data_IF_701875051529
#
_entry.id   IF_701875051529
#
_cell.length_a   1.000
_cell.length_b   1.000
_cell.length_c   1.000
_cell.angle_alpha   90.00
_cell.angle_beta   90.00
_cell.angle_gamma   90.00
#
_symmetry.space_group_name_H-M   'P 1'
#
loop_
_entity.id
_entity.type
_entity.pdbx_description
1 polymer ?
#
# COMPACT_ATOMS: atom_id res chain seq x y z
N UNK A 1 11.83 45.56 -4.35
CA UNK A 1 10.74 45.24 -4.01
C UNK A 1 9.88 44.38 -4.95
N UNK A 2 9.44 45.25 -6.18
CA UNK A 2 8.57 44.78 -7.16
C UNK A 2 8.95 43.19 -7.92
N UNK A 3 10.39 42.98 -7.73
CA UNK A 3 11.03 42.10 -8.45
C UNK A 3 11.14 40.50 -7.70
N UNK A 4 11.23 40.96 -6.49
CA UNK A 4 11.14 39.76 -5.44
C UNK A 4 9.90 39.46 -5.11
N UNK A 5 8.61 40.06 -5.36
CA UNK A 5 7.18 39.57 -5.24
C UNK A 5 6.92 38.85 -6.33
N UNK A 6 7.06 38.90 -7.53
CA UNK A 6 6.97 38.09 -8.94
C UNK A 6 7.57 36.92 -9.27
N UNK A 7 8.94 36.70 -8.52
CA UNK A 7 9.45 35.42 -8.42
C UNK A 7 8.70 34.22 -7.39
N UNK A 8 8.29 35.05 -6.01
CA UNK A 8 7.24 34.42 -5.21
C UNK A 8 5.16 33.91 -6.06
N UNK A 9 5.54 35.28 -6.92
CA UNK A 9 4.07 34.42 -7.26
C UNK A 9 4.39 33.32 -8.32
N UNK A 10 5.25 33.30 -9.23
CA UNK A 10 5.27 32.23 -10.55
C UNK A 10 5.91 31.05 -9.48
N UNK A 11 6.41 31.44 -7.97
CA UNK A 11 6.58 29.57 -7.54
C UNK A 11 5.45 29.56 -7.03
N UNK A 12 4.47 30.36 -6.34
CA UNK A 12 3.09 30.12 -6.03
C UNK A 12 2.32 29.60 -6.84
N UNK A 13 2.07 29.33 -8.18
CA UNK A 13 1.85 29.12 -9.14
C UNK A 13 2.34 27.60 -9.84
N UNK A 14 3.83 27.23 -9.40
CA UNK A 14 3.68 25.97 -9.21
C UNK A 14 3.10 24.85 -8.63
N UNK A 15 2.67 25.40 -7.84
CA UNK A 15 1.99 24.12 -6.36
C UNK A 15 0.57 23.90 -6.62
N UNK A 16 0.08 24.06 -7.62
CA UNK A 16 -1.26 23.76 -8.19
C UNK A 16 -1.60 22.58 -8.85
N UNK A 17 -0.42 22.17 -9.20
CA UNK A 17 0.05 20.55 -9.81
C UNK A 17 -0.07 19.69 -8.58
N UNK A 18 -0.66 19.62 -7.52
CA UNK A 18 -1.26 18.57 -7.01
C UNK A 18 -2.24 18.04 -7.76
N UNK A 19 -1.42 16.54 -8.32
CA UNK A 19 -2.46 15.78 -9.05
C UNK A 19 -3.74 14.97 -8.14
N UNK A 20 -4.70 15.15 -8.60
CA UNK A 20 -5.79 14.55 -8.01
C UNK A 20 -5.43 13.03 -7.81
N UNK A 21 -5.05 13.05 -6.64
CA UNK A 21 -5.15 11.63 -6.10
C UNK A 21 -6.66 11.24 -5.61
N UNK A 22 -6.67 10.91 -6.67
CA UNK A 22 -8.68 10.05 -6.54
C UNK A 22 -8.23 9.00 -5.38
N UNK A 23 -9.17 9.24 -4.30
CA UNK A 23 -9.03 8.60 -3.11
C UNK A 23 -9.24 7.30 -3.54
N UNK A 24 -8.02 6.72 -3.46
CA UNK A 24 -8.01 5.26 -4.33
C UNK A 24 -9.38 3.80 -3.38
N UNK A 25 -8.91 4.21 -2.08
CA UNK A 25 -9.97 3.33 -1.05
C UNK A 25 -11.67 3.51 -1.48
N UNK A 26 -11.77 5.02 -2.08
CA UNK A 26 -13.46 5.01 -2.62
C UNK A 26 -13.55 4.85 -4.18
N UNK A 27 -12.85 4.65 -5.04
CA UNK A 27 -12.80 3.91 -6.46
C UNK A 27 -13.82 3.43 -6.50
N UNK A 28 -14.18 2.08 -5.53
CA UNK A 28 -15.25 1.44 -6.07
C UNK A 28 -15.64 1.07 -4.46
N UNK A 29 -17.16 1.14 -4.37
CA UNK A 29 -17.61 1.01 -3.14
C UNK A 29 -18.66 0.02 -3.17
N UNK A 30 -18.78 -1.15 -2.56
CA UNK A 30 -19.89 -1.89 -1.83
C UNK A 30 -21.00 -1.14 -1.98
N UNK A 31 -22.24 -1.33 -2.28
CA UNK A 31 -23.97 -0.77 -1.96
C UNK A 31 -24.61 -2.00 -1.52
N UNK A 32 -24.66 -3.06 -1.99
CA UNK A 32 -25.39 -4.50 -1.31
C UNK A 32 -24.24 -5.73 -0.91
N UNK A 33 -24.57 -6.15 -0.12
CA UNK A 33 -24.33 -7.85 0.11
C UNK A 33 -25.20 -8.95 0.04
N UNK A 34 -26.04 -9.78 -0.53
CA UNK A 34 -26.73 -10.89 -0.22
C UNK A 34 -26.08 -12.33 -0.29
N UNK A 35 -26.79 -12.99 0.67
CA UNK A 35 -26.55 -14.58 1.45
C UNK A 35 -27.90 -15.45 1.99
N UNK A 36 -28.02 -16.02 1.24
CA UNK A 36 -29.77 -16.52 2.07
C UNK A 36 -28.77 -17.83 2.99
N UNK A 37 -29.73 -18.84 3.31
CA UNK A 37 -29.48 -19.62 4.31
C UNK A 37 -29.40 -20.94 3.31
N UNK A 38 -27.98 -21.65 3.42
CA UNK A 38 -27.56 -22.89 2.27
C UNK A 38 -27.33 -22.04 0.79
N UNK A 39 -27.30 -20.82 0.53
CA UNK A 39 -26.94 -20.31 -0.96
C UNK A 39 -25.67 -21.31 -0.74
N UNK A 40 -24.91 -21.38 -2.04
CA UNK A 40 -23.27 -22.13 -2.15
C UNK A 40 -23.02 -20.58 -3.18
N UNK A 41 -23.50 -19.47 -3.21
CA UNK A 41 -22.89 -18.28 -3.61
C UNK A 41 -23.64 -17.07 -2.73
N UNK A 42 -22.50 -16.11 -2.62
CA UNK A 42 -22.86 -14.86 -2.30
C UNK A 42 -23.43 -13.80 -3.52
N UNK A 43 -24.32 -12.66 -3.11
CA UNK A 43 -24.00 -11.94 -4.45
C UNK A 43 -23.23 -10.61 -3.64
N UNK A 44 -22.57 -10.08 -4.39
CA UNK A 44 -22.09 -8.75 -3.86
C UNK A 44 -22.47 -7.78 -5.03
N UNK A 45 -22.70 -6.13 -4.89
CA UNK A 45 -22.82 -5.02 -5.92
C UNK A 45 -22.00 -4.22 -5.48
N UNK A 46 -21.38 -3.99 -7.11
CA UNK A 46 -19.82 -2.58 -6.82
C UNK A 46 -20.61 -1.96 -7.29
N UNK A 47 -20.41 -0.23 -7.12
CA UNK A 47 -20.45 0.68 -8.00
C UNK A 47 -18.71 0.77 -7.88
N UNK A 48 -18.58 1.66 -9.62
CA UNK A 48 -17.35 2.26 -9.67
C UNK A 48 -17.61 4.02 -9.57
N UNK A 49 -16.86 4.60 -8.76
CA UNK A 49 -17.01 5.63 -8.38
C UNK A 49 -15.88 6.69 -9.17
N UNK A 50 -15.26 5.96 -10.20
CA UNK A 50 -14.10 6.98 -10.49
C UNK A 50 -14.58 7.79 -11.84
N UNK A 51 -13.36 7.92 -12.75
CA UNK A 51 -13.47 8.70 -14.20
C UNK A 51 -13.09 7.31 -15.28
N UNK A 52 -12.86 6.34 -15.13
CA UNK A 52 -11.97 5.42 -15.67
C UNK A 52 -12.70 4.30 -15.50
N UNK A 53 -12.33 3.24 -17.00
CA UNK A 53 -12.83 1.62 -16.71
C UNK A 53 -12.58 1.06 -15.99
N UNK A 54 -12.87 0.53 -14.82
CA UNK A 54 -12.16 -0.77 -14.43
C UNK A 54 -12.16 -2.17 -14.51
N UNK A 55 -11.09 -2.90 -14.89
CA UNK A 55 -11.61 -4.19 -15.75
C UNK A 55 -11.24 -5.10 -14.49
N UNK A 56 -10.11 -5.02 -13.51
CA UNK A 56 -9.85 -6.13 -12.27
C UNK A 56 -9.64 -4.93 -10.90
N UNK A 57 -10.47 -5.54 -9.97
CA UNK A 57 -10.05 -5.36 -8.38
C UNK A 57 -9.68 -6.36 -7.43
N UNK A 58 -9.03 -6.02 -6.49
CA UNK A 58 -8.48 -6.46 -5.41
C UNK A 58 -9.50 -6.09 -4.17
N UNK A 59 -10.01 -6.32 -3.46
CA UNK A 59 -10.72 -6.18 -2.11
C UNK A 59 -10.49 -7.44 -1.08
N UNK A 60 -11.13 -7.03 -0.30
CA UNK A 60 -10.91 -7.66 1.15
C UNK A 60 -12.46 -7.47 1.68
N UNK A 61 -13.09 -8.73 2.22
CA UNK A 61 -14.25 -8.85 2.88
C UNK A 61 -14.21 -9.61 4.47
N UNK A 62 -14.19 -8.40 5.39
CA UNK A 62 -14.30 -8.76 6.97
C UNK A 62 -15.92 -9.35 7.30
N UNK A 63 -15.90 -10.31 7.81
CA UNK A 63 -17.04 -10.99 8.26
C UNK A 63 -17.07 -10.72 9.87
N UNK A 64 -17.92 -10.12 9.90
CA UNK A 64 -18.48 -9.74 11.66
C UNK A 64 -19.81 -10.35 11.89
N UNK A 65 -19.16 -11.10 13.16
CA UNK A 65 -20.71 -11.05 13.93
C UNK A 65 -21.53 -10.10 14.77
N UNK A 66 -22.64 -10.08 14.73
CA UNK A 66 -23.77 -9.85 15.50
C UNK A 66 -22.88 -8.82 17.11
N UNK A 67 -22.14 -9.59 17.75
CA UNK A 67 -21.65 -9.43 19.32
C UNK A 67 -20.15 -8.11 18.40
N UNK A 68 -19.59 -8.03 16.92
CA UNK A 68 -18.77 -6.64 16.58
C UNK A 68 -17.68 -7.77 16.41
N UNK A 69 -17.74 -9.02 16.77
CA UNK A 69 -16.01 -9.76 16.49
C UNK A 69 -15.89 -10.07 14.97
N UNK A 70 -14.72 -9.67 14.65
CA UNK A 70 -14.37 -10.60 13.30
C UNK A 70 -14.37 -11.93 13.85
N UNK A 71 -15.25 -12.34 12.77
CA UNK A 71 -15.12 -14.08 12.48
C UNK A 71 -14.44 -14.70 11.71
N UNK A 72 -14.08 -13.82 10.45
CA UNK A 72 -13.22 -14.07 9.34
C UNK A 72 -12.70 -12.83 8.44
N UNK A 73 -11.70 -12.83 7.96
CA UNK A 73 -11.44 -12.32 6.73
C UNK A 73 -10.78 -12.54 5.30
N UNK A 74 -11.57 -12.15 4.28
CA UNK A 74 -10.76 -13.32 3.11
C UNK A 74 -10.55 -11.98 2.19
N UNK A 75 -9.48 -12.33 1.30
CA UNK A 75 -9.07 -11.10 -0.30
C UNK A 75 -9.32 -12.10 -1.42
N UNK A 76 -10.12 -10.85 -2.30
CA UNK A 76 -10.47 -11.38 -3.38
C UNK A 76 -10.20 -10.87 -4.39
N UNK A 77 -9.50 -11.95 -5.20
CA UNK A 77 -9.31 -10.71 -7.06
C UNK A 77 -10.55 -11.27 -7.69
N UNK A 78 -10.89 -10.54 -8.58
CA UNK A 78 -11.90 -10.61 -9.50
C UNK A 78 -11.95 -9.37 -10.78
N UNK A 79 -11.88 -10.07 -11.72
CA UNK A 79 -12.12 -9.06 -13.20
C UNK A 79 -13.76 -9.21 -12.93
N UNK A 80 -13.79 -7.54 -13.95
CA UNK A 80 -15.27 -7.29 -13.34
C UNK A 80 -15.93 -6.11 -14.46
N UNK A 81 -14.83 -5.37 -15.00
CA UNK A 81 -15.52 -4.94 -16.34
C UNK A 81 -16.50 -3.54 -15.58
N UNK A 82 -15.97 -2.63 -14.99
CA UNK A 82 -16.66 -1.49 -14.43
C UNK A 82 -17.03 -0.60 -15.26
N UNK A 83 -17.74 0.32 -15.95
CA UNK A 83 -17.53 1.59 -16.95
C UNK A 83 -17.32 2.64 -15.82
N UNK A 84 -17.75 3.97 -15.74
CA UNK A 84 -17.07 5.00 -14.91
C UNK A 84 -18.81 5.29 -14.49
N UNK A 85 -18.86 5.12 -12.99
CA UNK A 85 -20.34 5.60 -12.54
C UNK A 85 -21.20 4.28 -12.70
N UNK A 86 -20.73 3.19 -13.44
CA UNK A 86 -21.64 1.58 -13.54
C UNK A 86 -21.32 1.02 -11.86
N UNK A 87 -23.36 0.73 -11.84
CA UNK A 87 -23.38 -0.26 -10.68
C UNK A 87 -22.84 -2.04 -11.56
N UNK A 88 -22.42 -3.02 -10.45
CA UNK A 88 -22.83 -4.46 -11.09
C UNK A 88 -22.66 -5.24 -9.61
N UNK A 89 -23.44 -6.07 -10.26
CA UNK A 89 -23.36 -7.73 -8.73
C UNK A 89 -22.40 -8.45 -10.20
N UNK A 90 -21.53 -9.11 -8.71
CA UNK A 90 -21.28 -10.54 -8.88
C UNK A 90 -21.43 -11.12 -8.16
N UNK A 91 -20.91 -12.65 -8.41
CA UNK A 91 -21.16 -13.88 -7.59
C UNK A 91 -19.61 -14.48 -6.84
N UNK A 92 -19.77 -14.06 -5.27
CA UNK A 92 -18.77 -14.86 -5.11
C UNK A 92 -19.08 -16.66 -4.28
N UNK A 93 -18.35 -17.35 -3.67
CA UNK A 93 -18.57 -18.12 -2.89
C UNK A 93 -19.42 -17.91 -1.52
N UNK A 94 -20.10 -18.49 -1.06
CA UNK A 94 -21.03 -18.34 -0.39
C UNK A 94 -20.28 -18.50 1.04
N UNK A 95 -20.20 -17.13 1.99
CA UNK A 95 -19.77 -17.17 3.32
C UNK A 95 -19.64 -18.51 4.37
N UNK A 96 -19.31 -19.65 4.57
CA UNK A 96 -19.68 -21.13 5.60
C UNK A 96 -21.22 -21.37 5.37
N UNK A 97 -21.86 -21.42 4.44
CA UNK A 97 -22.65 -21.76 4.32
C UNK A 97 -22.94 -23.24 4.69
N UNK A 98 -22.27 -24.16 4.73
CA UNK A 98 -22.65 -25.24 5.60
C UNK A 98 -22.29 -25.70 6.99
N UNK A 99 -22.14 -24.29 7.64
CA UNK A 99 -22.18 -23.79 9.42
C UNK A 99 -23.17 -22.95 9.22
N UNK A 100 -24.12 -22.68 8.66
CA UNK A 100 -25.37 -22.43 8.84
C UNK A 100 -25.37 -20.68 8.75
N UNK A 101 -24.11 -19.64 8.58
CA UNK A 101 -24.21 -19.10 8.50
C UNK A 101 -24.95 -18.07 7.47
N UNK A 102 -25.30 -16.28 7.67
CA UNK A 102 -26.72 -16.21 6.43
C UNK A 102 -26.20 -14.46 7.24
N UNK A 103 -26.30 -13.86 5.44
CA UNK A 103 -26.43 -12.20 5.82
C UNK A 103 -27.06 -11.82 6.69
N UNK A 104 -27.32 -10.92 7.48
CA UNK A 104 -28.32 -10.47 8.36
C UNK A 104 -29.07 -9.11 8.00
N UNK A 105 -29.11 -9.25 6.43
CA UNK A 105 -30.52 -8.70 5.70
C UNK A 105 -31.23 -10.05 5.17
N UNK A 106 -31.04 -11.02 5.07
CA UNK A 106 -31.33 -11.74 4.32
C UNK A 106 -32.63 -12.57 5.07
N UNK A 107 -33.61 -12.80 3.99
CA UNK A 107 -35.26 -12.83 4.70
C UNK A 107 -35.20 -14.42 4.67
N UNK A 108 -34.45 -15.39 4.92
CA UNK A 108 -34.45 -16.36 4.86
C UNK A 108 -33.79 -16.62 5.82
N UNK A 109 -33.62 -16.06 7.06
CA UNK A 109 -33.14 -16.32 8.27
C UNK A 109 -34.25 -16.99 9.33
N UNK A 110 -33.64 -18.22 9.76
CA UNK A 110 -34.39 -18.81 11.05
C UNK A 110 -33.30 -18.50 12.43
N UNK A 111 -34.35 -18.82 13.39
CA UNK A 111 -34.01 -18.35 14.95
C UNK A 111 -32.11 -19.31 15.10
N UNK A 112 -32.37 -20.31 14.01
CA UNK A 112 -30.98 -21.21 14.61
C UNK A 112 -29.68 -20.57 13.94
N UNK A 113 -29.82 -19.40 12.62
CA UNK A 113 -29.10 -19.40 11.49
C UNK A 113 -27.67 -18.30 12.22
N UNK A 114 -26.65 -18.59 11.96
CA UNK A 114 -25.17 -17.65 12.21
C UNK A 114 -25.51 -16.38 12.17
N UNK A 115 -25.73 -14.93 12.23
CA UNK A 115 -25.63 -13.67 11.36
C UNK A 115 -24.41 -13.14 11.24
N UNK A 116 -24.30 -12.63 10.08
CA UNK A 116 -22.99 -11.59 10.40
C UNK A 116 -23.54 -10.65 9.43
N UNK A 117 -22.23 -9.42 9.71
CA UNK A 117 -22.34 -8.52 8.73
C UNK A 117 -20.93 -8.64 7.96
N UNK A 118 -21.09 -7.46 6.95
CA UNK A 118 -19.96 -7.85 5.99
C UNK A 118 -19.54 -6.21 5.60
N UNK A 119 -17.85 -5.89 5.93
CA UNK A 119 -17.68 -5.05 5.92
C UNK A 119 -16.50 -5.24 4.55
N UNK A 120 -16.64 -4.15 3.29
CA UNK A 120 -15.75 -4.62 2.44
C UNK A 120 -14.97 -3.44 2.51
N UNK A 121 -13.46 -3.67 1.90
CA UNK A 121 -12.53 -2.75 2.07
C UNK A 121 -11.86 -2.87 0.36
N UNK A 122 -11.94 -2.00 -0.61
CA UNK A 122 -10.75 -2.18 -1.44
C UNK A 122 -9.56 -2.23 -1.26
N UNK A 123 -8.68 -3.01 -2.02
CA UNK A 123 -6.94 -2.83 -1.57
C UNK A 123 -6.76 -2.35 -3.06
N UNK A 124 -6.89 -2.68 -4.03
CA UNK A 124 -6.22 -2.29 -5.31
C UNK A 124 -6.88 -2.36 -6.86
N UNK A 125 -7.09 -1.53 -7.85
CA UNK A 125 -7.84 -2.02 -8.67
C UNK A 125 -7.09 -1.92 -9.99
N UNK A 126 -7.30 -2.11 -11.30
CA UNK A 126 -6.69 -2.19 -12.62
C UNK A 126 -5.38 -2.24 -12.23
N UNK A 127 -4.77 -3.32 -11.82
CA UNK A 127 -3.70 -3.51 -11.44
C UNK A 127 -3.62 -4.96 -12.79
N UNK A 128 -2.13 -4.55 -13.59
CA UNK A 128 -1.82 -5.58 -14.43
C UNK A 128 -1.02 -6.55 -13.61
N UNK A 129 -2.09 -7.02 -13.65
CA UNK A 129 -1.24 -8.70 -13.19
C UNK A 129 -1.43 -9.48 -14.78
N UNK A 130 -0.01 -9.33 -14.78
CA UNK A 130 0.69 -10.40 -15.74
C UNK A 130 0.47 -11.60 -14.55
N UNK A 131 -0.38 -12.24 -14.68
CA UNK A 131 -0.14 -14.11 -14.36
C UNK A 131 0.92 -14.37 -15.05
N UNK A 132 2.25 -13.98 -14.87
CA UNK A 132 3.11 -15.41 -14.65
C UNK A 132 2.26 -16.82 -14.79
N UNK A 133 1.90 -17.26 -15.77
CA UNK A 133 2.18 -18.11 -16.22
C UNK A 133 2.94 -18.94 -16.30
N UNK A 134 3.58 -19.92 -15.22
CA UNK A 134 4.43 -20.95 -15.06
C UNK A 134 3.66 -21.79 -15.89
N UNK A 135 4.42 -21.86 -17.20
CA UNK A 135 4.17 -23.52 -18.02
C UNK A 135 3.66 -24.19 -16.99
N UNK A 136 2.59 -24.88 -17.35
CA UNK A 136 2.45 -25.86 -18.39
C UNK A 136 0.41 -26.39 -18.10
N UNK A 137 -0.09 -26.81 -19.68
CA UNK A 137 -1.62 -26.85 -19.83
C UNK A 137 -2.24 -25.89 -19.57
N UNK A 138 -2.75 -25.66 -20.97
CA UNK A 138 -4.12 -25.08 -21.08
C UNK A 138 -5.46 -25.80 -20.83
N UNK A 139 -6.04 -25.38 -19.98
CA UNK A 139 -7.75 -25.40 -19.51
C UNK A 139 -8.74 -24.32 -19.18
N UNK A 140 -9.26 -23.66 -20.49
CA UNK A 140 -10.52 -22.40 -20.24
C UNK A 140 -11.15 -23.27 -19.06
N UNK A 141 -11.01 -22.84 -17.83
CA UNK A 141 -12.35 -23.55 -16.78
C UNK A 141 -12.42 -22.68 -16.00
N UNK A 142 -13.90 -22.20 -16.27
CA UNK A 142 -14.33 -21.22 -14.59
C UNK A 142 -14.40 -22.10 -13.17
N UNK A 143 -13.99 -21.17 -12.36
CA UNK A 143 -13.48 -21.20 -11.29
C UNK A 143 -11.93 -22.02 -10.73
N UNK A 144 -11.02 -20.62 -10.20
CA UNK A 144 -10.85 -20.96 -8.98
C UNK A 144 -10.81 -19.67 -8.11
N UNK A 145 -11.47 -19.71 -7.15
CA UNK A 145 -11.77 -18.90 -5.95
C UNK A 145 -10.53 -19.37 -4.73
N UNK A 146 -8.57 -19.06 -5.07
CA UNK A 146 -7.86 -19.29 -4.07
C UNK A 146 -7.81 -18.10 -3.06
N UNK A 147 -8.24 -18.18 -2.10
CA UNK A 147 -7.63 -17.33 -0.92
C UNK A 147 -5.94 -17.02 -1.30
N UNK A 148 -6.54 -15.31 -2.02
CA UNK A 148 -4.95 -14.72 -1.92
C UNK A 148 -4.60 -14.32 -1.06
N UNK A 149 -3.43 -15.25 -0.38
CA UNK A 149 -2.24 -14.94 0.53
C UNK A 149 -1.82 -13.38 0.14
N UNK A 150 -2.43 -12.71 0.52
CA UNK A 150 -1.04 -10.68 0.37
C UNK A 150 0.01 -11.52 1.25
N UNK A 151 1.13 -11.26 0.62
CA UNK A 151 2.58 -11.04 1.15
C UNK A 151 2.69 -9.88 1.50
N UNK A 152 2.00 -9.23 2.23
CA UNK A 152 1.94 -8.15 2.95
C UNK A 152 3.17 -7.81 3.37
N UNK A 153 3.84 -6.97 2.79
CA UNK A 153 4.99 -6.77 2.93
C UNK A 153 5.80 -6.05 4.54
N UNK A 154 6.66 -6.27 4.90
CA UNK A 154 7.09 -6.40 7.17
C UNK A 154 6.34 -4.79 7.21
N UNK A 155 5.77 -3.79 6.25
CA UNK A 155 5.45 -2.43 6.31
C UNK A 155 4.00 -2.11 6.76
N UNK A 156 2.46 -3.19 5.90
CA UNK A 156 1.84 -3.03 5.77
C UNK A 156 1.05 -4.22 7.01
N UNK A 157 2.28 -5.05 7.24
CA UNK A 157 1.79 -6.26 8.91
C UNK A 157 1.85 -5.48 10.13
N UNK A 158 3.02 -4.07 10.04
CA UNK A 158 3.28 -3.81 11.49
C UNK A 158 2.88 -1.95 10.90
N UNK A 159 2.43 -1.68 10.27
CA UNK A 159 1.88 0.05 9.96
C UNK A 159 2.66 0.69 10.52
N UNK A 160 2.21 2.32 10.65
CA UNK A 160 3.32 3.16 11.26
C UNK A 160 4.18 2.94 12.27
N UNK A 161 4.39 1.76 12.67
CA UNK A 161 5.07 1.38 13.95
C UNK A 161 6.30 0.89 13.04
N UNK A 162 5.99 0.00 12.48
CA UNK A 162 7.49 -0.51 11.44
C UNK A 162 8.08 0.54 10.35
N UNK A 163 7.36 1.67 10.04
CA UNK A 163 7.56 3.09 9.36
C UNK A 163 8.79 3.95 10.25
N UNK A 164 7.82 4.38 11.71
CA UNK A 164 8.68 4.75 12.52
C UNK A 164 10.43 4.15 13.06
N UNK A 165 10.09 2.77 13.84
CA UNK A 165 11.43 2.12 13.64
C UNK A 165 12.45 2.15 12.83
N UNK A 166 11.82 2.21 11.58
CA UNK A 166 12.86 2.17 10.09
C UNK A 166 13.33 3.85 10.16
N UNK A 167 12.61 5.23 10.06
CA UNK A 167 12.84 6.30 10.39
C UNK A 167 14.36 6.24 11.44
N UNK A 168 14.08 5.62 12.84
CA UNK A 168 15.14 6.38 13.73
C UNK A 168 16.30 5.16 13.11
N UNK A 169 15.92 4.05 12.57
CA UNK A 169 17.34 3.57 12.50
C UNK A 169 18.07 4.15 11.11
N UNK A 170 17.61 4.66 10.38
CA UNK A 170 18.29 5.16 9.08
C UNK A 170 18.39 6.84 9.85
N UNK A 171 18.00 7.12 10.90
CA UNK A 171 18.84 8.83 11.35
C UNK A 171 19.68 8.36 12.21
N UNK A 172 19.99 7.44 12.80
CA UNK A 172 20.85 6.74 13.39
C UNK A 172 21.91 6.27 12.59
N UNK A 173 21.94 5.53 11.77
CA UNK A 173 22.59 5.49 10.40
C UNK A 173 23.78 6.75 10.25
N UNK A 174 22.76 7.59 9.60
CA UNK A 174 22.67 9.12 9.49
C UNK A 174 23.99 9.76 10.13
N UNK A 175 23.70 9.77 11.61
CA UNK A 175 24.47 10.18 12.92
C UNK A 175 25.68 9.56 12.78
N UNK A 176 25.56 8.03 12.87
CA UNK A 176 26.97 7.20 12.88
C UNK A 176 27.97 8.31 11.93
N UNK A 177 27.28 7.91 10.13
CA UNK A 177 28.32 8.37 9.45
C UNK A 177 28.99 9.84 9.22
N UNK A 178 28.35 10.87 9.80
CA UNK A 178 28.62 12.19 10.51
C UNK A 178 30.14 11.86 11.35
N UNK A 179 29.99 10.87 12.60
CA UNK A 179 30.80 10.93 13.40
C UNK A 179 31.91 10.00 12.48
N UNK A 180 31.52 9.17 11.99
CA UNK A 180 33.05 8.45 10.97
C UNK A 180 33.47 9.66 10.19
N UNK A 181 32.37 10.67 9.36
CA UNK A 181 33.51 11.87 8.65
C UNK A 181 34.45 12.26 9.60
N UNK A 182 34.12 13.03 10.74
CA UNK A 182 34.78 13.36 11.91
C UNK A 182 36.15 12.77 12.09
N UNK A 183 35.88 11.72 12.28
CA UNK A 183 37.08 10.69 12.84
C UNK A 183 38.13 10.08 11.72
N UNK A 184 37.62 9.89 10.37
CA UNK A 184 38.37 10.02 9.49
C UNK A 184 39.24 10.99 8.87
N UNK A 185 38.30 12.56 8.98
CA UNK A 185 39.28 13.57 8.93
C UNK A 185 40.18 13.95 9.59
N UNK A 186 40.31 13.60 11.19
CA UNK A 186 41.34 13.67 12.20
C UNK A 186 42.19 13.09 12.02
N UNK A 187 42.29 11.40 11.66
CA UNK A 187 42.63 10.12 11.40
C UNK A 187 43.89 11.16 10.31
N UNK A 188 43.29 11.95 9.12
CA UNK A 188 44.02 12.25 7.89
C UNK A 188 44.50 13.58 8.01
N UNK A 189 44.79 14.42 9.54
CA UNK A 189 45.42 15.51 10.14
C UNK A 189 45.00 16.58 9.23
N UNK A 190 43.24 16.47 8.70
CA UNK A 190 42.02 17.38 7.94
C UNK A 190 41.58 18.06 9.28
N UNK A 191 41.05 19.46 9.14
CA UNK A 191 40.02 19.90 9.84
C UNK A 191 38.73 19.10 10.26
N UNK A 192 38.34 18.18 11.13
CA UNK A 192 37.44 17.59 11.32
C UNK A 192 36.14 18.41 10.99
N UNK A 193 36.14 19.47 11.82
CA UNK A 193 35.21 20.68 11.80
C UNK A 193 34.15 21.33 10.10
N UNK A 194 35.35 21.45 9.14
CA UNK A 194 35.35 21.57 7.90
C UNK A 194 34.34 20.16 6.86
N UNK A 195 35.28 19.65 7.31
CA UNK A 195 34.58 18.05 6.40
C UNK A 195 33.15 17.31 7.23
N UNK A 196 32.34 17.94 8.59
CA UNK A 196 31.34 17.75 9.05
C UNK A 196 30.29 18.65 8.42
N UNK A 197 31.08 19.73 7.94
CA UNK A 197 30.35 20.84 6.91
C UNK A 197 30.00 20.55 5.76
N UNK A 198 31.05 19.68 5.14
CA UNK A 198 31.00 19.27 3.42
C UNK A 198 30.01 18.50 3.93
N UNK A 199 30.17 17.97 4.45
CA UNK A 199 29.05 16.45 4.51
C UNK A 199 27.41 17.24 4.88
N UNK A 200 27.31 18.11 5.07
CA UNK A 200 25.79 18.36 5.38
C UNK A 200 25.63 19.11 4.11
N UNK A 201 26.15 19.31 2.65
CA UNK A 201 25.75 19.65 1.65
C UNK A 201 25.76 18.32 0.51
N UNK A 202 26.83 18.02 0.77
CA UNK A 202 26.86 16.75 -0.47
C UNK A 202 26.25 15.66 -0.07
N UNK A 203 25.93 14.86 1.79
CA UNK A 203 25.69 13.69 1.87
C UNK A 203 26.88 13.66 2.40
N UNK A 204 26.79 12.45 3.79
CA UNK A 204 27.77 12.52 4.56
C UNK A 204 28.27 10.89 4.04
N UNK A 205 27.59 9.91 3.26
CA UNK A 205 28.12 8.96 2.43
C UNK A 205 29.25 9.30 1.77
N UNK A 206 28.70 10.10 0.56
CA UNK A 206 29.90 11.07 -0.30
C UNK A 206 31.06 11.76 0.06
N UNK A 207 31.04 12.37 1.86
CA UNK A 207 32.08 12.59 2.32
C UNK A 207 33.28 11.58 2.39
N UNK A 208 32.42 10.87 3.14
CA UNK A 208 33.26 9.75 3.12
C UNK A 208 34.30 9.27 2.04
N UNK A 209 33.52 8.78 1.17
CA UNK A 209 34.23 8.42 -0.23
C UNK A 209 35.06 8.83 -0.78
N UNK A 210 34.86 10.76 -0.73
CA UNK A 210 35.87 11.88 -1.11
C UNK A 210 37.13 11.73 -0.13
N UNK A 211 36.66 11.82 1.68
CA UNK A 211 37.70 11.29 2.32
C UNK A 211 38.49 10.19 2.29
N UNK A 212 37.82 8.93 1.37
CA UNK A 212 38.72 7.56 1.18
C UNK A 212 39.55 7.74 -0.01
N UNK A 213 38.51 8.90 -0.83
CA UNK A 213 39.92 8.61 -2.33
C UNK A 213 40.95 9.66 -2.38
N UNK A 214 40.75 10.83 -1.80
CA UNK A 214 41.56 11.55 -1.28
C UNK A 214 42.67 10.82 -0.70
N UNK A 215 43.38 10.07 -0.86
CA UNK A 215 44.85 9.29 -0.13
C UNK A 215 45.47 10.36 0.72
N UNK A 216 45.77 10.19 1.57
CA UNK A 216 47.06 11.35 2.79
C UNK A 216 47.82 11.87 1.67
N UNK A 217 48.15 12.90 2.15
CA UNK A 217 49.13 14.15 1.14
C UNK A 217 50.16 13.78 1.60
N UNK A 218 51.12 12.70 1.89
CA UNK A 218 52.55 12.42 2.43
C UNK A 218 53.34 13.29 1.26
N UNK A 219 53.31 14.21 1.13
CA UNK A 219 54.62 15.44 1.79
C UNK A 219 54.63 16.70 2.19
N UNK A 220 55.69 16.40 3.28
CA UNK A 220 56.69 17.30 3.59
C UNK A 220 57.66 16.91 4.64
N UNK A 221 58.95 16.06 4.38
CA UNK A 221 60.22 16.49 5.18
C UNK A 221 60.19 17.64 5.03
N UNK A 222 60.19 18.28 6.08
CA UNK A 222 61.68 19.02 6.92
C UNK A 222 61.31 18.64 8.92
#
# INVERSE_FOLDING_TARGET
MKRIFLFFTVMLLSSLSFATSVDSTNAVTMLDYEQALNDDNARISLKNNTKELIKDICFNLTYIDMMGQTINDDNYYKEVNLSPGETKTITLPAFKADESYVYYRSVTKNDQAKTFIVKFELKDYNTTYKLTENEDSVEASSKTTAPYHSNSGFFERWGPIAALGMAVLVAALFLGCYVLVGFLATRKKRSAVLWILISFVTTPFFALLLLLALGTDTSKEE
#
